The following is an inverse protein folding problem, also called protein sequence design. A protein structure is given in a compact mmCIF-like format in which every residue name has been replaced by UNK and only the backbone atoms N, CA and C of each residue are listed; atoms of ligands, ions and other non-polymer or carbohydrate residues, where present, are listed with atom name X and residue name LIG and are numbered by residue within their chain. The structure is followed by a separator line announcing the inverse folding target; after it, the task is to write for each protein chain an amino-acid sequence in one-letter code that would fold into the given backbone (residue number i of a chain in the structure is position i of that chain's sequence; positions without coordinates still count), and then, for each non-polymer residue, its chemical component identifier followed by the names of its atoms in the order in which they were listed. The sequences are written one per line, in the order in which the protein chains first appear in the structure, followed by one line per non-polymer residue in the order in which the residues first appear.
data_IF_712046640888
#
_entry.id   IF_712046640888
#
_cell.length_a   1.000
_cell.length_b   1.000
_cell.length_c   1.000
_cell.angle_alpha   90.00
_cell.angle_beta   90.00
_cell.angle_gamma   90.00
#
_symmetry.space_group_name_H-M   'P 1'
#
loop_
_entity.id
_entity.type
_entity.pdbx_description
1 polymer ?
#
# COMPACT_ATOMS: atom_id res chain seq x y z
N UNK A 1 5.41 -3.93 35.24
CA UNK A 1 4.98 -3.57 33.84
C UNK A 1 4.55 -2.41 33.85
N UNK A 2 5.80 -1.03 33.43
CA UNK A 2 5.19 0.20 33.56
C UNK A 2 5.89 1.40 33.35
N UNK A 3 6.35 0.73 31.94
CA UNK A 3 7.23 1.73 31.29
C UNK A 3 7.05 1.09 29.62
N UNK A 4 5.95 0.89 28.94
CA UNK A 4 5.67 0.82 27.66
C UNK A 4 4.17 1.90 27.04
N UNK A 5 3.96 2.87 27.91
CA UNK A 5 2.60 3.89 27.97
C UNK A 5 3.48 5.10 27.25
N UNK A 6 4.83 5.41 28.08
CA UNK A 6 5.05 6.81 27.71
C UNK A 6 5.61 6.92 26.27
N UNK A 7 6.00 5.33 25.54
CA UNK A 7 6.70 5.75 24.23
C UNK A 7 5.32 5.95 23.12
N UNK A 8 4.42 5.47 23.43
CA UNK A 8 2.72 4.98 22.78
C UNK A 8 2.07 6.90 22.75
N UNK A 9 2.41 7.46 23.79
CA UNK A 9 1.55 8.51 23.83
C UNK A 9 2.61 9.77 23.28
N UNK A 10 3.98 9.49 23.48
CA UNK A 10 4.98 10.59 22.52
C UNK A 10 4.70 10.42 21.06
N UNK A 11 4.74 9.13 20.63
CA UNK A 11 4.23 8.38 19.23
C UNK A 11 3.07 8.99 18.51
N UNK A 12 2.00 9.70 19.08
CA UNK A 12 0.69 9.81 18.66
C UNK A 12 0.72 11.44 19.07
N UNK A 13 1.23 12.04 18.09
CA UNK A 13 0.49 13.86 18.20
C UNK A 13 -0.59 13.90 18.39
N UNK A 14 -1.36 14.57 19.08
CA UNK A 14 -2.90 14.74 19.18
C UNK A 14 -3.31 15.14 17.61
N UNK A 15 -4.68 15.01 18.13
CA UNK A 15 -5.24 14.82 16.45
C UNK A 15 -5.47 15.94 16.11
N UNK A 16 -4.94 16.83 16.49
CA UNK A 16 -5.32 18.49 16.25
C UNK A 16 -3.93 18.29 15.10
N UNK A 17 -2.89 18.36 16.18
CA UNK A 17 -1.63 18.31 15.42
C UNK A 17 -1.26 17.62 14.81
N UNK A 18 -1.98 16.28 14.48
CA UNK A 18 -2.07 15.44 12.97
C UNK A 18 -2.95 15.96 12.03
N UNK A 19 -3.35 16.48 12.33
CA UNK A 19 -4.67 17.50 11.08
C UNK A 19 -3.54 18.53 10.51
N UNK A 20 -2.87 19.12 11.64
CA UNK A 20 -2.17 20.24 10.71
C UNK A 20 -0.84 19.98 10.54
N UNK A 21 -0.50 18.57 11.05
CA UNK A 21 0.76 18.52 9.68
C UNK A 21 0.50 17.81 8.48
N UNK A 22 -0.87 16.96 8.69
CA UNK A 22 -1.44 16.52 7.33
C UNK A 22 -1.43 17.78 6.27
N UNK A 23 -1.94 19.14 7.02
CA UNK A 23 -2.21 19.99 6.56
C UNK A 23 -1.01 20.82 5.69
N UNK A 24 0.11 21.14 6.49
CA UNK A 24 1.44 21.68 5.94
C UNK A 24 1.75 20.44 5.17
N UNK A 25 2.18 19.03 4.52
CA UNK A 25 2.26 18.48 4.11
C UNK A 25 1.29 18.54 2.38
N UNK A 26 -0.24 18.51 2.82
CA UNK A 26 -0.66 18.80 1.67
C UNK A 26 -0.06 19.71 1.07
N UNK A 27 -0.15 21.19 1.89
CA UNK A 27 0.08 22.15 1.07
C UNK A 27 1.52 22.45 0.77
N UNK A 28 2.56 21.80 0.67
CA UNK A 28 3.89 21.49 0.08
C UNK A 28 2.99 21.46 -1.42
N UNK A 29 2.37 20.01 -1.23
CA UNK A 29 1.99 19.34 -2.83
C UNK A 29 1.36 20.20 -3.72
N UNK A 30 0.14 20.98 -3.28
CA UNK A 30 -1.14 21.71 -3.43
C UNK A 30 -1.16 22.92 -2.77
N UNK A 31 -0.55 23.96 -3.35
CA UNK A 31 -0.34 25.15 -2.91
C UNK A 31 -1.84 26.34 -2.89
N UNK A 32 -2.76 25.70 -3.71
CA UNK A 32 -3.95 26.62 -2.98
C UNK A 32 -4.86 25.42 -2.24
N UNK A 33 -4.63 24.62 -1.91
CA UNK A 33 -5.82 23.81 -0.67
C UNK A 33 -6.30 24.86 0.15
N UNK A 34 -5.41 26.09 0.61
CA UNK A 34 -6.62 26.94 1.39
C UNK A 34 -7.85 27.34 1.45
N UNK A 35 -6.84 28.07 -0.26
CA UNK A 35 -8.15 28.97 -0.83
C UNK A 35 -9.39 27.96 -1.02
N UNK A 36 -9.08 26.67 -1.71
CA UNK A 36 -10.34 26.19 -1.94
C UNK A 36 -11.06 25.49 -1.07
N UNK A 37 -10.52 25.10 0.16
CA UNK A 37 -11.16 25.23 1.58
C UNK A 37 -12.32 26.23 1.88
N UNK A 38 -11.06 27.55 1.93
CA UNK A 38 -12.08 29.23 1.87
C UNK A 38 -13.56 28.59 1.28
N UNK A 39 -13.42 28.72 0.01
CA UNK A 39 -14.32 28.60 -0.89
C UNK A 39 -14.98 27.81 -1.15
N UNK A 40 -14.65 26.81 -0.25
CA UNK A 40 -15.45 25.10 -0.24
C UNK A 40 -16.45 25.58 1.24
N UNK A 41 -16.07 26.21 1.94
CA UNK A 41 -16.53 26.36 3.17
C UNK A 41 -17.54 27.79 3.11
N UNK A 42 -17.03 28.56 2.31
CA UNK A 42 -18.15 29.93 2.47
C UNK A 42 -18.68 29.77 1.52
N UNK A 43 -18.59 29.33 0.52
CA UNK A 43 -19.74 28.87 -1.03
C UNK A 43 -21.09 27.99 -0.23
N UNK A 44 -20.40 26.69 0.27
CA UNK A 44 -21.32 25.87 1.08
C UNK A 44 -22.58 26.61 2.11
N UNK A 45 -21.87 27.41 3.04
CA UNK A 45 -22.88 28.38 4.09
C UNK A 45 -23.40 29.20 3.55
N UNK A 46 -22.68 30.58 2.29
CA UNK A 46 -23.49 31.28 1.53
C UNK A 46 -25.21 30.45 0.87
N UNK A 47 -24.65 29.38 0.13
CA UNK A 47 -25.71 28.66 -0.50
C UNK A 47 -26.85 27.81 0.33
N UNK A 48 -26.84 27.89 1.86
CA UNK A 48 -27.59 27.34 2.94
C UNK A 48 -28.08 28.80 3.06
N UNK A 49 -27.37 29.86 3.94
CA UNK A 49 -27.72 30.98 4.29
C UNK A 49 -29.17 31.48 2.97
N UNK A 50 -28.59 31.82 1.87
CA UNK A 50 -29.30 31.87 0.74
C UNK A 50 -30.81 31.58 0.63
N UNK A 51 -30.71 30.08 0.79
CA UNK A 51 -31.90 29.43 1.15
C UNK A 51 -32.64 29.92 2.54
N UNK A 52 -31.81 29.56 3.26
CA UNK A 52 -32.54 30.44 5.14
C UNK A 52 -33.15 31.54 4.59
N UNK A 53 -32.76 32.20 3.93
CA UNK A 53 -33.49 34.19 3.68
C UNK A 53 -34.95 33.85 2.84
N UNK A 54 -34.26 33.21 2.07
CA UNK A 54 -35.60 32.59 0.80
C UNK A 54 -36.90 31.89 1.59
N UNK A 55 -36.87 30.87 2.30
CA UNK A 55 -37.84 30.28 3.00
C UNK A 55 -38.37 31.24 4.32
N UNK A 56 -37.59 32.14 4.87
CA UNK A 56 -37.42 32.85 6.28
C UNK A 56 -37.02 31.81 7.53
N UNK A 57 -36.48 30.86 7.19
CA UNK A 57 -35.78 30.39 8.57
C UNK A 57 -34.28 30.41 8.58
N UNK A 58 -33.72 31.58 8.38
CA UNK A 58 -32.44 31.70 8.29
C UNK A 58 -31.53 31.01 9.39
N UNK A 59 -31.74 31.24 10.37
CA UNK A 59 -31.28 30.65 11.03
C UNK A 59 -31.00 29.17 12.01
N UNK A 60 -32.10 28.41 11.69
CA UNK A 60 -32.08 27.01 11.09
C UNK A 60 -31.31 26.63 9.94
N UNK A 61 -30.98 27.04 8.76
CA UNK A 61 -30.57 26.39 7.62
C UNK A 61 -29.56 27.48 7.91
N UNK A 62 -28.84 28.40 8.34
CA UNK A 62 -27.64 28.94 9.00
C UNK A 62 -26.74 27.76 9.72
N UNK A 63 -26.99 27.05 10.87
CA UNK A 63 -26.86 26.42 11.97
C UNK A 63 -26.18 25.24 10.90
N UNK A 64 -27.13 24.78 10.35
CA UNK A 64 -27.18 23.17 8.89
C UNK A 64 -26.14 23.61 8.31
N UNK A 65 -26.50 25.12 7.48
CA UNK A 65 -25.03 25.28 7.05
C UNK A 65 -23.80 24.99 7.07
N UNK A 66 -23.24 25.58 8.49
CA UNK A 66 -22.28 25.67 9.32
C UNK A 66 -21.89 24.47 9.18
N UNK A 67 -22.34 23.40 9.19
CA UNK A 67 -22.33 22.14 9.84
C UNK A 67 -21.74 21.59 8.44
N UNK A 68 -22.40 21.52 7.53
CA UNK A 68 -22.20 20.80 6.34
C UNK A 68 -21.05 21.57 5.76
N UNK A 69 -20.78 22.73 5.85
CA UNK A 69 -19.68 23.62 5.33
C UNK A 69 -18.47 23.18 5.65
N UNK A 70 -18.27 22.51 6.97
CA UNK A 70 -17.04 22.07 8.01
C UNK A 70 -17.31 20.93 7.28
N UNK A 71 -17.99 19.92 6.96
CA UNK A 71 -18.47 18.58 6.35
C UNK A 71 -17.68 18.84 5.34
N UNK A 72 -17.95 19.64 4.22
CA UNK A 72 -17.62 19.68 2.97
C UNK A 72 -16.52 19.79 2.79
N UNK A 73 -15.61 21.33 3.63
CA UNK A 73 -14.43 21.35 3.35
C UNK A 73 -13.30 19.91 3.99
N UNK A 74 -14.05 19.26 5.04
CA UNK A 74 -13.44 18.36 5.83
C UNK A 74 -13.04 16.86 4.46
N UNK A 75 -14.16 16.71 4.19
CA UNK A 75 -14.11 16.15 2.63
C UNK A 75 -12.99 16.38 1.77
N UNK A 76 -13.14 17.51 0.86
CA UNK A 76 -12.33 17.95 0.08
C UNK A 76 -10.62 18.17 0.38
N UNK A 77 -10.56 18.27 1.90
CA UNK A 77 -9.32 18.93 2.36
C UNK A 77 -8.94 17.11 2.32
N UNK A 78 -9.76 15.59 3.03
CA UNK A 78 -9.24 14.27 3.33
C UNK A 78 -9.00 13.94 1.33
N UNK A 79 -9.72 14.17 0.57
CA UNK A 79 -9.87 13.57 -1.01
C UNK A 79 -8.25 14.74 -1.37
N UNK A 80 -7.66 15.31 -1.00
CA UNK A 80 -6.55 15.72 -2.06
C UNK A 80 -5.46 15.96 -1.07
N UNK A 81 -5.66 16.04 0.63
CA UNK A 81 -4.65 15.05 1.60
C UNK A 81 -4.26 13.51 0.88
N UNK A 82 -5.09 12.88 0.24
CA UNK A 82 -4.83 11.53 0.10
C UNK A 82 -4.46 11.59 -1.15
N UNK A 83 -4.56 12.22 -2.64
CA UNK A 83 -3.93 12.79 -3.25
C UNK A 83 -2.27 13.37 -2.94
N UNK A 84 -2.28 14.45 -2.31
CA UNK A 84 -0.32 14.83 -2.01
C UNK A 84 -0.22 13.61 -2.15
N UNK A 85 -0.49 12.71 -0.93
CA UNK A 85 0.23 11.70 0.09
C UNK A 85 0.71 10.20 -0.99
N UNK A 86 -0.05 10.05 -1.93
CA UNK A 86 0.37 9.06 -2.76
C UNK A 86 1.17 9.54 -4.14
N UNK A 87 0.76 10.77 -3.85
CA UNK A 87 1.87 11.37 -5.38
C UNK A 87 3.16 11.56 -4.48
N UNK A 88 3.77 11.37 -3.54
CA UNK A 88 4.63 11.44 -2.94
C UNK A 88 5.01 10.44 -2.25
N UNK A 89 4.00 9.43 -2.79
CA UNK A 89 4.86 7.71 -2.60
C UNK A 89 5.14 7.22 -3.92
N UNK A 90 4.48 7.67 -4.82
CA UNK A 90 4.78 6.85 -6.21
C UNK A 90 6.56 7.09 -6.43
N UNK A 91 7.00 6.05 -6.85
CA UNK A 91 8.69 5.93 -7.26
C UNK A 91 9.21 5.84 -6.28
N UNK A 92 8.70 5.78 -4.88
CA UNK A 92 9.54 5.00 -3.53
C UNK A 92 9.05 3.48 -3.36
N UNK A 93 10.23 2.70 -3.01
CA UNK A 93 10.06 1.45 -3.34
C UNK A 93 9.92 0.85 -1.59
N UNK A 94 8.67 0.08 -1.64
CA UNK A 94 7.95 -0.27 -1.05
C UNK A 94 6.28 0.84 -0.59
N UNK A 95 6.27 1.51 -1.93
CA UNK A 95 5.12 1.88 -1.75
C UNK A 95 3.83 1.18 -1.78
N UNK A 96 3.99 0.39 -2.85
CA UNK A 96 2.77 -0.32 -3.06
C UNK A 96 2.21 -1.51 -1.90
N UNK A 97 3.05 -2.06 -1.35
CA UNK A 97 2.68 -2.91 0.48
C UNK A 97 2.14 -1.52 1.31
N UNK A 98 2.90 -0.35 1.13
CA UNK A 98 1.95 0.37 2.14
C UNK A 98 0.48 0.28 1.89
N UNK A 99 0.11 0.72 0.63
CA UNK A 99 -1.02 0.37 0.16
C UNK A 99 -1.98 -0.70 0.24
N UNK A 100 -1.15 -2.39 0.13
CA UNK A 100 -1.49 -3.58 0.24
C UNK A 100 -1.90 -3.19 2.04
N UNK A 101 -1.15 -2.78 2.82
CA UNK A 101 -1.56 -3.14 4.31
C UNK A 101 -2.80 -2.37 4.73
N UNK A 102 -3.72 -1.16 3.86
CA UNK A 102 -4.44 -0.60 4.16
C UNK A 102 -5.55 -0.86 2.36
N UNK A 103 -5.91 -1.71 2.11
CA UNK A 103 -6.61 -2.41 0.97
C UNK A 103 -8.17 -2.81 1.69
N UNK A 104 -7.98 -3.33 2.99
CA UNK A 104 -9.08 -3.62 3.55
C UNK A 104 -9.54 -4.66 4.24
N UNK A 105 -10.61 -4.87 4.94
CA UNK A 105 -11.13 -6.37 5.60
C UNK A 105 -11.42 -7.44 4.57
N UNK A 106 -10.56 -8.70 4.78
CA UNK A 106 -10.98 -9.65 4.14
C UNK A 106 -9.45 -10.24 2.76
N UNK A 107 -8.72 -9.54 2.90
CA UNK A 107 -7.09 -9.19 2.39
C UNK A 107 -5.94 -9.33 3.29
N UNK A 108 -5.62 -10.64 2.96
CA UNK A 108 -4.41 -11.07 3.57
C UNK A 108 -2.92 -10.88 2.60
N UNK A 109 -1.96 -9.23 3.68
CA UNK A 109 -0.83 -8.72 2.60
C UNK A 109 0.57 -9.86 2.95
N UNK A 110 1.20 -10.15 2.01
CA UNK A 110 2.41 -10.96 2.10
C UNK A 110 3.37 -9.61 1.17
N UNK A 111 4.13 -8.54 2.09
CA UNK A 111 5.24 -7.88 1.24
C UNK A 111 6.70 -8.37 0.97
N UNK A 112 7.01 -7.99 -0.34
CA UNK A 112 8.34 -8.80 -0.65
C UNK A 112 8.37 -10.38 -0.67
N UNK A 113 7.75 -10.90 -1.13
CA UNK A 113 7.73 -12.34 -1.76
C UNK A 113 8.30 -12.38 -2.78
N UNK A 114 8.54 -12.00 -3.38
CA UNK A 114 10.14 -11.66 -4.12
C UNK A 114 10.82 -10.21 -4.94
N UNK A 115 12.01 -9.69 -4.23
CA UNK A 115 12.61 -9.06 -4.49
C UNK A 115 14.04 -8.94 -5.51
N UNK A 116 14.65 -7.90 -6.13
CA UNK A 116 15.76 -8.44 -6.32
C UNK A 116 16.90 -7.38 -6.20
N UNK A 117 18.15 -7.22 -6.85
CA UNK A 117 19.00 -6.06 -6.16
C UNK A 117 19.15 -4.67 -6.72
N UNK A 118 18.43 -4.47 -7.84
CA UNK A 118 17.48 -3.15 -7.89
C UNK A 118 16.46 -2.85 -7.39
N UNK A 119 16.32 -3.25 -6.42
CA UNK A 119 14.74 -2.63 -5.55
C UNK A 119 13.48 -3.07 -6.24
N UNK A 120 13.79 -3.42 -7.20
CA UNK A 120 12.51 -4.05 -7.91
C UNK A 120 11.60 -5.21 -6.74
N UNK A 121 10.49 -4.89 -6.55
CA UNK A 121 9.69 -5.86 -5.30
C UNK A 121 8.27 -6.78 -6.04
N UNK A 122 7.66 -7.67 -5.78
CA UNK A 122 6.66 -8.20 -5.97
C UNK A 122 6.02 -8.73 -4.51
N UNK A 123 5.01 -7.75 -4.15
CA UNK A 123 3.96 -8.09 -3.17
C UNK A 123 2.80 -9.09 -3.53
N UNK A 124 2.59 -9.93 -2.22
CA UNK A 124 1.47 -10.89 -2.54
C UNK A 124 0.03 -10.18 -1.81
N UNK A 125 -0.98 -10.03 -2.57
CA UNK A 125 -2.34 -10.21 -1.46
C UNK A 125 -3.23 -10.93 -1.93
N UNK A 126 -3.66 -11.85 -1.02
CA UNK A 126 -4.67 -12.60 -1.17
C UNK A 126 -5.88 -12.39 -0.56
N UNK A 127 -7.26 -12.71 -1.26
CA UNK A 127 -8.86 -12.39 -0.71
C UNK A 127 -9.38 -13.30 -1.48
N UNK A 128 -10.84 -12.60 -1.68
CA UNK A 128 -12.01 -13.08 -2.01
C UNK A 128 -11.89 -13.78 -3.70
N UNK A 129 -11.01 -12.58 -4.46
CA UNK A 129 -10.33 -12.86 -5.71
C UNK A 129 -9.53 -13.17 -5.76
N UNK A 130 -9.11 -14.12 -5.31
CA UNK A 130 -7.86 -15.00 -5.49
C UNK A 130 -6.46 -14.57 -4.77
N UNK A 131 -5.61 -14.55 -5.70
CA UNK A 131 -4.04 -14.13 -5.39
C UNK A 131 -3.74 -13.33 -6.08
N UNK A 132 -3.40 -12.14 -5.89
CA UNK A 132 -3.51 -10.49 -6.22
C UNK A 132 -1.40 -9.90 -6.13
N UNK A 133 -0.93 -10.86 -7.22
CA UNK A 133 0.59 -10.43 -6.94
C UNK A 133 1.03 -8.87 -7.83
N UNK A 134 1.23 -7.97 -6.98
CA UNK A 134 1.39 -6.53 -7.34
C UNK A 134 3.08 -6.36 -7.13
N UNK A 135 3.49 -6.13 -8.41
CA UNK A 135 5.00 -5.51 -8.79
C UNK A 135 5.10 -4.30 -8.45
N UNK A 136 6.38 -3.60 -8.16
CA UNK A 136 6.50 -2.40 -7.73
C UNK A 136 7.92 -2.40 -8.33
N UNK A 137 8.55 -1.40 -9.23
CA UNK A 137 9.81 -0.91 -9.93
C UNK A 137 9.92 -1.23 -10.98
N UNK A 138 10.93 -1.13 -11.93
CA UNK A 138 11.23 -0.94 -13.55
C UNK A 138 10.53 -1.96 -14.36
N UNK A 139 9.27 -1.69 -15.35
CA UNK A 139 8.45 -2.54 -16.23
C UNK A 139 9.18 -3.33 -16.92
N UNK A 140 10.81 -3.21 -16.96
CA UNK A 140 11.19 -4.58 -18.23
C UNK A 140 12.05 -5.45 -17.01
N UNK A 141 12.27 -5.18 -16.26
CA UNK A 141 12.68 -5.80 -14.74
C UNK A 141 11.44 -6.81 -13.75
N UNK A 142 10.95 -5.97 -13.48
CA UNK A 142 9.87 -6.66 -12.52
C UNK A 142 9.11 -7.44 -13.67
N UNK A 143 8.48 -7.27 -14.66
CA UNK A 143 7.55 -8.10 -15.55
C UNK A 143 8.41 -9.97 -15.23
N UNK A 144 9.59 -10.02 -14.95
CA UNK A 144 9.80 -10.74 -15.56
C UNK A 144 9.98 -12.14 -13.92
N UNK A 145 10.39 -11.34 -13.17
CA UNK A 145 9.96 -11.40 -11.74
C UNK A 145 8.69 -11.84 -11.25
N UNK A 146 7.71 -11.04 -11.63
CA UNK A 146 6.16 -11.61 -11.66
C UNK A 146 6.04 -12.48 -12.31
N UNK A 147 6.51 -12.31 -13.37
CA UNK A 147 6.30 -14.12 -14.34
C UNK A 147 6.63 -15.30 -13.59
N UNK A 148 7.60 -14.95 -13.23
CA UNK A 148 8.20 -16.07 -12.10
C UNK A 148 7.49 -16.31 -10.99
N UNK A 149 7.28 -15.09 -10.20
CA UNK A 149 6.23 -15.68 -8.98
C UNK A 149 4.82 -16.30 -9.21
N UNK A 150 4.38 -15.80 -10.31
CA UNK A 150 2.69 -15.87 -10.85
C UNK A 150 3.16 -17.61 -11.38
N UNK A 151 3.92 -18.08 -12.25
CA UNK A 151 4.34 -18.94 -12.19
C UNK A 151 4.52 -20.27 -11.03
N UNK A 152 4.93 -19.82 -9.88
CA UNK A 152 4.97 -20.19 -9.03
C UNK A 152 3.97 -20.58 -8.30
N UNK A 153 2.70 -19.42 -7.72
CA UNK A 153 2.02 -19.69 -7.56
C UNK A 153 1.11 -20.64 -7.86
N UNK A 154 1.04 -20.40 -9.41
CA UNK A 154 -0.11 -21.02 -10.23
C UNK A 154 0.12 -23.13 -10.00
N UNK A 155 1.48 -23.03 -9.91
CA UNK A 155 2.04 -24.27 -9.40
C UNK A 155 1.61 -25.26 -7.76
N UNK A 156 1.86 -23.73 -6.94
CA UNK A 156 1.30 -24.13 -5.77
C UNK A 156 0.00 -24.10 -5.46
N UNK A 157 -0.85 -23.46 -6.03
CA UNK A 157 -2.26 -22.85 -5.79
C UNK A 157 -3.13 -23.22 -7.32
N UNK A 158 -3.36 -24.76 -7.72
CA UNK A 158 -3.94 -24.54 -8.94
C UNK A 158 -5.03 -24.43 -9.05
N UNK A 159 -5.94 -24.07 -8.18
CA UNK A 159 -7.32 -23.97 -7.82
C UNK A 159 -7.75 -22.68 -7.58
N UNK A 160 -6.88 -22.00 -7.50
CA UNK A 160 -6.77 -20.54 -7.21
C UNK A 160 -6.25 -19.36 -8.20
N UNK A 161 -7.07 -18.45 -9.10
CA UNK A 161 -6.90 -17.39 -9.73
C UNK A 161 -5.88 -16.21 -9.07
N UNK A 162 -5.13 -16.60 -9.87
CA UNK A 162 -3.48 -15.41 -9.99
C UNK A 162 -3.82 -14.24 -10.82
N UNK A 163 -3.79 -13.03 -10.50
CA UNK A 163 -4.01 -12.01 -11.18
C UNK A 163 -2.44 -11.55 -10.79
N UNK A 164 -2.34 -10.39 -11.51
CA UNK A 164 -0.94 -9.36 -11.78
C UNK A 164 -1.49 -7.67 -11.92
N UNK A 165 -0.77 -7.35 -11.33
CA UNK A 165 -0.65 -5.77 -11.54
C UNK A 165 0.36 -4.94 -11.16
N UNK A 166 0.81 -4.59 -12.50
CA UNK A 166 2.20 -3.13 -12.49
C UNK A 166 1.68 -2.24 -11.98
N UNK A 167 2.45 -1.51 -10.82
CA UNK A 167 2.20 -0.36 -10.42
C UNK A 167 3.27 0.83 -11.43
N UNK A 168 3.01 1.57 -10.95
CA UNK A 168 3.19 2.84 -12.04
C UNK A 168 2.79 3.60 -12.73
N UNK A 169 3.21 4.59 -14.02
CA UNK A 169 2.69 5.73 -14.71
C UNK A 169 2.67 5.39 -15.95
N UNK A 170 3.18 4.28 -16.28
CA UNK A 170 3.25 3.55 -17.87
C UNK A 170 1.88 3.37 -18.59
N UNK A 171 2.56 2.99 -19.52
CA UNK A 171 0.89 2.26 -20.39
C UNK A 171 0.46 0.82 -19.76
N UNK A 172 -0.16 0.27 -19.57
CA UNK A 172 -0.49 -1.04 -19.03
C UNK A 172 -0.54 -1.13 -17.50
N UNK A 173 0.01 0.13 -16.76
CA UNK A 173 0.47 -0.13 -15.58
C UNK A 173 -0.99 0.80 -14.33
N UNK A 174 -0.99 0.12 -12.88
CA UNK A 174 -2.16 0.70 -12.23
C UNK A 174 -1.30 2.31 -11.46
N UNK A 175 -1.96 2.97 -11.73
CA UNK A 175 -1.09 4.29 -10.73
C UNK A 175 -1.85 3.81 -9.42
N UNK A 176 -0.71 4.14 -7.74
CA UNK A 176 -0.80 3.61 -6.68
C UNK A 176 -2.14 4.02 -6.16
N UNK A 177 -2.70 5.40 -6.65
CA UNK A 177 -3.96 6.04 -5.90
C UNK A 177 -4.73 4.84 -6.36
N UNK A 178 -4.91 4.28 -7.49
CA UNK A 178 -5.79 3.62 -8.18
C UNK A 178 -5.77 2.21 -7.59
N UNK A 179 -4.36 1.64 -6.96
CA UNK A 179 -4.15 0.02 -6.86
C UNK A 179 -5.08 -0.64 -6.49
N UNK A 180 -5.98 -0.14 -4.90
CA UNK A 180 -6.91 -0.40 -4.28
C UNK A 180 -8.09 -0.38 -4.70
N UNK A 181 -8.22 0.25 -5.66
CA UNK A 181 -9.59 0.51 -6.39
C UNK A 181 -9.89 -0.77 -7.32
N UNK A 182 -8.64 -0.61 -8.05
CA UNK A 182 -8.64 -1.68 -9.03
C UNK A 182 -8.57 -3.55 -8.33
N UNK A 183 -8.16 -3.75 -7.07
CA UNK A 183 -7.81 -4.41 -6.51
C UNK A 183 -9.50 -5.64 -5.85
N UNK A 184 -10.16 -3.99 -5.59
CA UNK A 184 -11.67 -4.49 -5.26
C UNK A 184 -12.76 -4.61 -6.28
N UNK A 185 -12.28 -4.08 -7.82
CA UNK A 185 -12.88 -4.47 -8.35
C UNK A 185 -12.94 -5.91 -9.12
N UNK A 186 -11.49 -6.26 -8.80
CA UNK A 186 -11.31 -8.06 -9.59
C UNK A 186 -13.13 -9.19 -8.83
N UNK A 187 -13.07 -10.05 -9.75
CA UNK A 187 -14.40 -11.11 -9.50
C UNK A 187 -13.89 -11.55 -8.01
N UNK A 188 -15.18 -11.86 -7.10
CA UNK A 188 -14.96 -12.97 -5.97
C UNK A 188 -15.11 -14.09 -6.32
N UNK A 189 -14.41 -14.83 -6.36
CA UNK A 189 -14.53 -16.15 -7.45
C UNK A 189 -14.36 -17.29 -5.61
N UNK A 190 -13.58 -17.01 -4.84
CA UNK A 190 -13.11 -17.70 -3.48
C UNK A 190 -14.89 -16.96 -2.25
N UNK A 191 -14.86 -18.19 -1.44
CA UNK A 191 -15.38 -18.38 -0.53
C UNK A 191 -14.26 -18.04 0.55
N UNK A 192 -15.27 -17.40 2.16
CA UNK A 192 -13.94 -17.03 2.93
C UNK A 192 -13.43 -18.36 3.75
N UNK A 193 -13.37 -19.66 3.73
CA UNK A 193 -13.00 -20.58 4.02
C UNK A 193 -11.78 -21.12 3.13
N UNK A 194 -12.23 -21.08 1.46
CA UNK A 194 -10.98 -21.35 0.58
C UNK A 194 -10.56 -20.24 0.80
N UNK A 195 -10.30 -18.92 1.30
CA UNK A 195 -9.38 -17.41 1.61
C UNK A 195 -8.17 -18.01 2.35
N UNK A 196 -8.59 -18.48 3.56
CA UNK A 196 -7.97 -19.03 4.75
C UNK A 196 -7.26 -20.34 4.08
N UNK A 197 -7.83 -21.11 3.83
CA UNK A 197 -6.96 -22.47 3.47
C UNK A 197 -5.77 -21.90 2.05
N UNK A 198 -6.14 -21.72 1.59
CA UNK A 198 -5.15 -20.64 0.34
C UNK A 198 -3.90 -20.07 1.01
N UNK A 199 -4.44 -19.09 2.04
CA UNK A 199 -3.29 -18.36 3.11
C UNK A 199 -2.29 -19.50 3.80
N UNK A 200 -3.13 -20.42 4.47
CA UNK A 200 -2.31 -21.64 5.16
C UNK A 200 -1.55 -22.32 4.46
N UNK A 201 -1.81 -22.96 3.01
CA UNK A 201 -1.54 -23.21 1.97
C UNK A 201 0.55 -22.84 1.89
N UNK A 202 -0.17 -21.89 1.47
CA UNK A 202 0.72 -20.49 1.02
C UNK A 202 2.06 -19.99 1.85
N UNK A 203 1.13 -20.13 3.64
CA UNK A 203 2.33 -19.74 4.41
C UNK A 203 3.29 -21.34 4.97
N UNK A 204 2.73 -22.37 5.12
CA UNK A 204 2.94 -23.47 5.24
C UNK A 204 4.17 -23.67 4.15
N UNK A 205 4.33 -23.48 3.03
CA UNK A 205 5.52 -23.36 1.86
C UNK A 205 5.89 -22.24 1.78
N UNK A 206 6.09 -21.12 2.41
CA UNK A 206 7.17 -19.90 2.76
C UNK A 206 7.49 -20.03 3.68
N UNK A 207 7.32 -20.90 4.49
CA UNK A 207 8.14 -21.71 5.82
C UNK A 207 8.89 -23.10 5.31
N UNK A 208 8.51 -23.35 5.10
CA UNK A 208 9.39 -24.73 4.39
C UNK A 208 10.85 -24.53 3.20
N UNK A 209 9.98 -23.20 2.20
CA UNK A 209 11.23 -22.89 1.23
C UNK A 209 12.06 -22.23 1.88
N UNK A 210 11.85 -21.08 2.98
CA UNK A 210 12.98 -20.77 3.74
C UNK A 210 13.81 -21.20 4.79
N UNK A 211 13.15 -22.70 5.44
CA UNK A 211 14.02 -23.46 6.40
C UNK A 211 14.17 -24.96 5.68
N UNK A 212 14.41 -24.73 4.12
CA UNK A 212 15.32 -25.53 3.31
C UNK A 212 16.74 -25.69 3.36
N UNK A 213 17.28 -26.48 4.59
CA UNK A 213 18.88 -26.48 4.66
C UNK A 213 19.56 -27.02 3.37
N UNK A 214 19.58 -25.74 2.38
CA UNK A 214 20.66 -26.30 0.92
C UNK A 214 21.42 -27.12 1.46
N UNK A 215 21.32 -28.38 1.02
CA UNK A 215 22.61 -29.56 1.07
C UNK A 215 23.42 -28.53 0.47
N UNK A 216 24.60 -27.94 1.33
CA UNK A 216 26.05 -28.25 1.19
C UNK A 216 26.54 -29.57 0.92
N UNK A 217 26.57 -29.80 -0.77
CA UNK A 217 27.29 -30.75 -1.12
C UNK A 217 28.47 -31.03 -0.90
N UNK A 218 29.18 -32.25 -0.60
CA UNK A 218 30.78 -31.80 -0.14
C UNK A 218 31.67 -30.78 -0.43
N UNK A 219 32.17 -29.38 -0.01
CA UNK A 219 33.07 -29.01 -0.72
C UNK A 219 34.12 -29.64 -1.15
N UNK A 220 34.46 -29.73 -1.79
CA UNK A 220 35.60 -30.43 -2.91
C UNK A 220 36.72 -30.40 -1.84
N UNK A 221 37.40 -30.90 -1.16
CA UNK A 221 38.62 -31.01 -0.24
C UNK A 221 39.32 -31.88 -1.29
N UNK A 222 40.05 -30.35 -2.33
CA UNK A 222 40.39 -30.87 -3.57
C UNK A 222 41.68 -30.32 -4.09
N UNK A 223 41.61 -28.82 -3.73
CA UNK A 223 42.95 -28.05 -4.05
C UNK A 223 44.27 -27.91 -3.47
N UNK A 224 45.03 -29.08 -3.58
CA UNK A 224 46.85 -28.90 -3.18
C UNK A 224 47.12 -27.72 -3.35
N UNK A 225 47.68 -27.23 -3.08
CA UNK A 225 48.16 -25.75 -2.89
C UNK A 225 50.02 -26.70 -2.94
N UNK A 226 50.05 -26.18 -4.34
CA UNK A 226 51.71 -26.64 -4.82
C UNK A 226 52.86 -25.71 -4.15
N UNK A 227 53.51 -25.66 -3.49
CA UNK A 227 54.58 -25.36 -3.81
C UNK A 227 55.90 -25.40 -2.66
N UNK A 228 56.68 -26.28 -2.19
CA UNK A 228 58.16 -26.01 -1.84
C UNK A 228 58.51 -25.26 -2.64
N UNK A 229 59.20 -24.34 -1.88
CA UNK A 229 60.54 -23.83 -2.11
C UNK A 229 61.49 -23.85 -1.13
N UNK A 230 63.14 -23.66 -1.21
CA UNK A 230 63.95 -24.53 -0.38
C UNK A 230 64.14 -23.61 0.35
N UNK A 231 64.35 -24.46 1.73
CA UNK A 231 65.64 -23.76 3.14
C UNK A 231 66.50 -23.61 2.77
N UNK A 232 67.50 -21.87 2.88
CA UNK A 232 69.03 -21.88 2.58
C UNK A 232 68.84 -20.62 4.03
N UNK A 233 69.96 -20.95 4.43
CA UNK A 233 70.47 -20.58 5.78
C UNK A 233 70.84 -18.67 5.98
#
# INVERSE_FOLDING_TARGET
MARKESAADAANPGRLKQIALTYKMTRKADKMIGLVLAAVGIGTLGVFLAIGFLIGHPIYLGILGLLLAFLASAIVFGRRAERAAFGQMEGQPGAAAAVLDNVGRGWTTTPAVAMNRSQDVVHRAVGKAGIVLVAEGNPNRVKSLLAAEKKKMARIVADVPVHDILVGTGEGQVELKKLRTTMLKLPRVLSGPQVTATNDRLRALGDLMSNMPLPKGPMPKGMRMPRGGPKMR
#
